data_IF_902706195843
#
_entry.id   IF_902706195843
#
_cell.length_a   1.000
_cell.length_b   1.000
_cell.length_c   1.000
_cell.angle_alpha   90.00
_cell.angle_beta   90.00
_cell.angle_gamma   90.00
#
_symmetry.space_group_name_H-M   'P 1'
#
loop_
_entity.id
_entity.type
_entity.pdbx_description
1 polymer ?
#
# COMPACT_ATOMS: atom_id res chain seq x y z
N UNK A 1 10.22 -3.88 -6.53
CA UNK A 1 9.22 -3.16 -7.73
C UNK A 1 8.19 -3.36 -7.52
N UNK A 2 7.62 -4.42 -7.13
CA UNK A 2 5.96 -4.58 -6.60
C UNK A 2 5.63 -3.60 -5.44
N UNK A 3 6.26 -3.60 -4.22
CA UNK A 3 6.57 -2.80 -3.10
C UNK A 3 6.27 -0.82 -3.72
N UNK A 4 7.91 -0.56 -4.02
CA UNK A 4 7.98 0.79 -4.46
C UNK A 4 6.60 1.05 -5.51
N UNK A 5 6.69 0.16 -6.09
CA UNK A 5 5.14 0.80 -7.37
C UNK A 5 4.03 1.10 -6.62
N UNK A 6 3.80 0.13 -5.42
CA UNK A 6 2.46 0.53 -4.38
C UNK A 6 2.84 1.56 -3.79
N UNK A 7 3.66 2.01 -2.95
CA UNK A 7 4.29 3.23 -1.97
C UNK A 7 3.76 4.54 -2.76
N UNK A 8 4.35 4.00 -4.25
CA UNK A 8 4.72 5.29 -4.60
C UNK A 8 3.24 5.88 -5.41
N UNK A 9 2.63 4.66 -5.91
CA UNK A 9 1.00 5.13 -6.10
C UNK A 9 -0.01 5.62 -5.47
N UNK A 10 0.01 5.08 -3.81
CA UNK A 10 -0.44 5.08 -3.03
C UNK A 10 -0.30 6.63 -2.24
N UNK A 11 0.62 7.19 -2.42
CA UNK A 11 1.47 8.17 -2.22
C UNK A 11 1.91 8.43 -0.59
N UNK A 12 2.16 7.58 -0.02
CA UNK A 12 2.91 6.93 1.05
C UNK A 12 4.25 7.54 1.27
N UNK A 13 4.61 9.05 2.05
CA UNK A 13 5.86 9.62 1.97
C UNK A 13 6.73 8.61 3.54
N UNK A 14 7.46 8.85 3.89
CA UNK A 14 8.17 7.93 4.91
C UNK A 14 7.44 7.82 6.32
N UNK A 15 6.91 8.86 6.37
CA UNK A 15 6.23 9.07 7.92
C UNK A 15 4.60 8.57 8.22
N UNK A 16 4.16 7.99 6.55
CA UNK A 16 2.86 7.74 6.71
C UNK A 16 2.97 6.17 6.87
N UNK A 17 1.81 5.66 8.09
CA UNK A 17 2.07 4.50 8.22
C UNK A 17 1.01 3.31 7.03
N UNK A 18 2.14 2.99 6.40
CA UNK A 18 1.79 2.12 5.39
C UNK A 18 3.19 1.47 5.02
N UNK A 19 2.54 0.09 5.06
CA UNK A 19 3.46 -1.01 4.79
C UNK A 19 3.13 -1.88 3.26
N UNK A 20 3.98 -2.44 2.60
CA UNK A 20 4.07 -3.40 1.78
C UNK A 20 4.91 -4.65 1.54
N UNK A 21 4.95 -5.68 1.45
CA UNK A 21 6.06 -6.60 1.73
C UNK A 21 5.45 -8.11 0.05
N UNK A 22 6.61 -7.76 -0.23
CA UNK A 22 6.65 -8.41 -1.58
C UNK A 22 7.18 -9.78 -1.35
N UNK A 23 6.72 -11.24 -1.80
CA UNK A 23 7.28 -12.88 -1.70
C UNK A 23 7.14 -13.05 -2.74
N UNK A 24 8.23 -14.12 -3.26
CA UNK A 24 8.02 -15.33 -4.37
C UNK A 24 8.24 -16.33 -3.80
N UNK A 25 7.66 -17.06 -4.67
CA UNK A 25 7.18 -18.62 -4.13
C UNK A 25 6.57 -19.50 -5.23
N UNK A 26 7.49 -20.53 -5.48
CA UNK A 26 6.89 -21.35 -6.51
C UNK A 26 6.59 -20.32 -7.86
N UNK A 27 7.59 -19.92 -8.50
CA UNK A 27 7.12 -18.85 -9.49
C UNK A 27 5.90 -17.98 -9.16
N UNK A 28 5.65 -17.58 -8.26
CA UNK A 28 4.04 -16.73 -7.95
C UNK A 28 5.11 -15.49 -6.65
N UNK A 29 4.49 -14.49 -7.46
CA UNK A 29 5.21 -13.31 -6.55
C UNK A 29 3.34 -12.84 -5.93
N UNK A 30 3.71 -12.64 -4.99
CA UNK A 30 2.88 -12.35 -3.41
C UNK A 30 2.83 -11.03 -3.09
N UNK A 31 1.76 -10.09 -3.29
CA UNK A 31 2.07 -8.54 -2.70
C UNK A 31 0.95 -8.61 -1.57
N UNK A 32 1.65 -8.41 -0.02
CA UNK A 32 0.64 -8.24 1.22
C UNK A 32 0.87 -6.30 1.22
N UNK A 33 -0.52 -6.26 1.23
CA UNK A 33 -0.40 -4.14 1.72
C UNK A 33 -1.47 -4.16 3.05
N UNK A 34 -0.79 -2.52 4.19
CA UNK A 34 -1.59 -2.52 4.72
C UNK A 34 -1.35 -0.89 4.87
N UNK A 35 -2.39 0.01 5.44
CA UNK A 35 -2.89 1.25 5.86
C UNK A 35 -3.45 1.12 6.66
N UNK A 36 -2.64 1.87 8.14
CA UNK A 36 -3.44 2.22 9.31
C UNK A 36 -3.80 3.71 9.36
N UNK A 37 -4.29 4.18 10.25
CA UNK A 37 -4.83 5.14 10.76
C UNK A 37 -4.01 5.76 11.32
N UNK A 38 -3.37 7.33 11.86
CA UNK A 38 -2.37 7.63 12.58
C UNK A 38 -2.52 7.23 14.30
N UNK A 39 -3.32 6.80 14.73
CA UNK A 39 -3.71 5.95 15.95
C UNK A 39 -3.93 4.84 16.16
N UNK A 40 -3.31 4.22 14.91
CA UNK A 40 -3.89 2.75 14.77
C UNK A 40 -5.24 1.50 14.89
N UNK A 41 -5.79 2.22 15.34
CA UNK A 41 -7.21 2.10 15.56
C UNK A 41 -7.91 1.46 13.81
N UNK A 42 -7.56 2.34 13.22
CA UNK A 42 -8.35 1.97 12.01
C UNK A 42 -7.39 1.14 10.81
N UNK A 43 -7.42 -0.10 10.18
CA UNK A 43 -6.74 -0.43 9.22
C UNK A 43 -7.09 -1.45 7.94
N UNK A 44 -6.95 -0.75 7.06
CA UNK A 44 -7.26 -1.77 5.07
C UNK A 44 -5.94 -2.13 5.53
N UNK A 45 -5.97 -3.31 4.53
CA UNK A 45 -5.46 -4.36 4.35
C UNK A 45 -6.11 -5.26 2.76
N UNK A 46 -4.96 -5.23 2.38
CA UNK A 46 -5.27 -6.15 1.44
C UNK A 46 -4.01 -6.74 0.33
N UNK A 47 -4.21 -8.21 -0.30
CA UNK A 47 -3.00 -8.32 -0.84
C UNK A 47 -3.41 -9.35 -2.42
N UNK A 48 -2.65 -9.12 -3.48
CA UNK A 48 -2.70 -9.89 -4.43
C UNK A 48 -1.46 -10.40 -4.76
N UNK A 49 -1.45 -11.89 -5.86
CA UNK A 49 -0.56 -12.29 -6.23
C UNK A 49 -0.83 -12.59 -7.90
N UNK A 50 0.66 -12.57 -8.88
CA UNK A 50 0.63 -11.95 -10.01
C UNK A 50 1.61 -13.00 -10.31
N UNK A 51 2.26 -12.20 -11.73
CA UNK A 51 3.36 -12.66 -12.01
C UNK A 51 5.03 -11.66 -11.96
N UNK A 52 5.78 -12.91 -11.50
CA UNK A 52 7.44 -12.32 -10.98
C UNK A 52 7.60 -11.13 -12.31
N UNK A 53 7.30 -11.75 -13.16
CA UNK A 53 8.18 -10.64 -14.48
C UNK A 53 7.30 -9.55 -14.57
N UNK A 54 6.54 -9.10 -14.03
CA UNK A 54 5.62 -7.97 -13.69
C UNK A 54 4.88 -7.45 -12.37
N UNK A 55 6.00 -7.60 -11.60
CA UNK A 55 5.95 -6.90 -10.13
C UNK A 55 5.54 -5.58 -9.98
N UNK A 56 5.68 -4.31 -11.16
CA UNK A 56 4.78 -3.32 -11.22
C UNK A 56 3.56 -2.95 -11.32
N UNK A 57 3.21 -3.61 -11.97
CA UNK A 57 1.54 -4.05 -12.73
C UNK A 57 0.68 -4.23 -11.61
N UNK A 58 1.56 -5.30 -10.23
CA UNK A 58 1.13 -5.73 -9.00
C UNK A 58 0.94 -5.03 -8.34
N UNK A 59 1.64 -4.16 -8.10
CA UNK A 59 1.75 -3.07 -6.98
C UNK A 59 0.70 -1.82 -7.33
N UNK A 60 0.63 -1.66 -8.66
CA UNK A 60 0.23 -0.73 -9.26
C UNK A 60 -1.40 -1.15 -9.14
N UNK A 61 -2.01 -2.39 -9.42
CA UNK A 61 -3.52 -3.06 -9.16
C UNK A 61 -3.62 -2.98 -7.26
N UNK A 62 -2.72 -3.37 -6.73
CA UNK A 62 -3.42 -3.56 -5.37
C UNK A 62 -2.94 -2.20 -4.63
N UNK A 63 -2.20 -0.84 -5.05
CA UNK A 63 -2.55 0.23 -4.76
C UNK A 63 -4.15 1.09 -5.13
N UNK A 64 -4.76 0.58 -6.73
CA UNK A 64 -5.73 1.19 -6.96
C UNK A 64 -6.99 0.34 -5.85
N UNK A 65 -6.84 -1.43 -5.69
CA UNK A 65 -7.38 -1.62 -4.47
C UNK A 65 -7.52 -1.17 -3.27
N UNK A 66 -6.76 -0.79 -2.83
CA UNK A 66 -6.67 -0.56 -1.29
C UNK A 66 -6.88 0.97 -1.39
N UNK A 67 -6.70 1.86 -2.25
CA UNK A 67 -7.46 3.20 -2.38
C UNK A 67 -8.75 2.79 -3.01
N UNK A 68 -9.26 1.90 -3.45
CA UNK A 68 -10.80 1.88 -3.65
C UNK A 68 -11.58 1.49 -2.46
N UNK A 69 -10.99 1.00 -1.33
CA UNK A 69 -11.47 0.66 0.11
C UNK A 69 -11.04 1.38 0.93
N UNK A 70 -10.68 2.78 0.82
CA UNK A 70 -10.83 4.55 1.50
C UNK A 70 -9.55 4.34 2.33
N UNK A 71 -8.00 4.02 1.84
CA UNK A 71 -7.14 3.92 2.24
C UNK A 71 -6.48 5.24 2.43
N UNK A 72 -7.37 6.21 0.90
CA UNK A 72 -6.87 7.13 0.12
C UNK A 72 -7.70 8.30 1.44
N UNK A 73 -8.06 7.94 2.45
CA UNK A 73 -9.20 8.93 2.99
C UNK A 73 -8.28 9.03 4.72
N UNK A 74 -7.69 8.05 4.84
CA UNK A 74 -6.61 7.66 6.38
C UNK A 74 -5.44 8.63 6.13
N UNK A 75 -4.56 8.35 4.66
CA UNK A 75 -3.40 9.10 4.40
C UNK A 75 -3.86 10.30 4.17
N UNK A 76 -5.11 11.08 3.96
CA UNK A 76 -5.16 12.67 3.96
C UNK A 76 -5.51 12.95 4.81
N UNK A 77 -6.19 12.20 6.40
CA UNK A 77 -6.32 12.40 7.81
C UNK A 77 -4.76 12.59 8.48
N UNK A 78 -4.00 11.59 8.06
CA UNK A 78 -2.83 11.81 8.46
C UNK A 78 -1.85 12.92 8.12
N UNK A 79 -2.20 13.06 6.84
CA UNK A 79 -1.14 14.91 6.45
C UNK A 79 -2.22 15.95 7.20
N UNK A 80 -3.21 16.02 7.10
CA UNK A 80 -3.96 17.09 8.30
C UNK A 80 -3.54 17.33 9.66
N UNK A 81 -2.86 16.01 10.04
CA UNK A 81 -2.35 16.07 11.38
C UNK A 81 -1.35 16.69 11.25
N UNK A 82 -0.45 15.82 10.71
CA UNK A 82 1.27 15.58 10.82
C UNK A 82 1.91 16.88 9.91
N UNK A 83 1.17 16.99 8.70
CA UNK A 83 2.38 17.24 7.91
C UNK A 83 2.02 18.54 7.99
N UNK A 84 0.87 19.70 8.57
CA UNK A 84 0.70 20.91 8.28
C UNK A 84 1.14 21.56 9.85
N UNK A 85 1.28 20.64 10.84
CA UNK A 85 2.25 21.20 12.10
C UNK A 85 3.76 21.28 12.34
#
# INVERSE_FOLDING_TARGET
LAERAFVRKVGGGCKVPLGAIAQIKNNVLSLHASVLSPDGKTKIQTSKVGDPSSPEELGLKLAQEILALGAGSLIQHWREMYEKG
#
